data_IF_097242290523
#
_entry.id   IF_097242290523
#
_cell.length_a   1.000
_cell.length_b   1.000
_cell.length_c   1.000
_cell.angle_alpha   90.00
_cell.angle_beta   90.00
_cell.angle_gamma   90.00
#
_symmetry.space_group_name_H-M   'P 1'
#
loop_
_entity.id
_entity.type
_entity.pdbx_description
1 polymer ?
#
# COMPACT_ATOMS: atom_id res chain seq x y z
N UNK A 1 -9.40 5.13 -14.49
CA UNK A 1 -8.29 4.88 -13.48
C UNK A 1 -7.30 5.69 -13.25
N UNK A 2 -6.63 5.89 -14.47
CA UNK A 2 -5.11 6.71 -14.44
C UNK A 2 -5.37 8.25 -13.31
N UNK A 3 -6.40 8.55 -13.76
CA UNK A 3 -6.72 10.38 -12.82
C UNK A 3 -7.05 10.13 -11.54
N UNK A 4 -7.94 8.91 -11.25
CA UNK A 4 -8.06 8.56 -10.55
C UNK A 4 -7.22 8.18 -9.50
N UNK A 5 -6.35 7.36 -9.73
CA UNK A 5 -5.24 6.88 -9.10
C UNK A 5 -4.29 8.20 -8.71
N UNK A 6 -3.87 9.34 -9.73
CA UNK A 6 -3.35 10.61 -9.44
C UNK A 6 -3.99 11.59 -8.42
N UNK A 7 -5.24 11.39 -8.22
CA UNK A 7 -5.57 12.29 -7.09
C UNK A 7 -5.48 11.40 -6.10
N UNK A 8 -6.46 9.91 -5.98
CA UNK A 8 -5.49 9.07 -4.56
C UNK A 8 -4.12 9.09 -4.27
N UNK A 9 -3.31 9.60 -5.09
CA UNK A 9 -2.22 9.57 -4.65
C UNK A 9 -1.54 10.93 -4.12
N UNK A 10 -2.44 12.31 -4.11
CA UNK A 10 -2.80 13.19 -3.84
C UNK A 10 -3.00 12.97 -2.23
N UNK A 11 -4.03 12.31 -2.15
CA UNK A 11 -4.70 12.20 -0.75
C UNK A 11 -3.84 11.08 0.40
N UNK A 12 -3.02 10.46 -0.20
CA UNK A 12 -2.05 10.11 0.67
C UNK A 12 -1.09 10.89 1.49
N UNK A 13 -1.17 12.33 1.30
CA UNK A 13 0.11 13.13 1.50
C UNK A 13 -0.47 13.35 3.13
N UNK A 14 -1.58 13.74 3.92
CA UNK A 14 -1.60 13.91 4.80
C UNK A 14 -1.87 12.76 6.02
N UNK A 15 -2.02 11.67 5.58
CA UNK A 15 -1.57 10.59 6.16
C UNK A 15 -1.54 10.09 7.75
N UNK A 16 -0.38 9.15 8.04
CA UNK A 16 -0.38 8.83 9.20
C UNK A 16 0.36 9.92 10.16
N UNK A 17 1.51 10.58 9.51
CA UNK A 17 2.57 11.71 9.79
C UNK A 17 1.36 12.73 10.64
N UNK A 18 0.46 14.09 9.49
CA UNK A 18 0.08 14.72 9.86
C UNK A 18 -1.32 14.29 11.24
N UNK A 19 -1.37 13.13 10.56
CA UNK A 19 -2.99 12.89 11.83
C UNK A 19 -2.43 12.68 12.71
N UNK A 20 -0.88 12.29 13.02
CA UNK A 20 -0.60 11.64 14.31
C UNK A 20 -0.37 13.10 15.12
N UNK A 21 0.67 13.99 14.31
CA UNK A 21 0.89 15.58 14.70
C UNK A 21 -0.16 15.73 15.75
N UNK A 22 -1.16 16.19 14.59
CA UNK A 22 -2.80 16.95 15.18
C UNK A 22 -3.38 16.30 16.81
N UNK A 23 -3.53 14.76 16.46
CA UNK A 23 -3.21 14.02 18.09
C UNK A 23 -2.40 14.35 18.86
N UNK A 24 -1.22 14.48 18.64
CA UNK A 24 -0.17 14.99 19.91
C UNK A 24 -0.28 16.31 19.84
N UNK A 25 -0.65 17.24 19.31
CA UNK A 25 -1.07 18.81 19.85
C UNK A 25 -2.42 18.73 20.95
N UNK A 26 -3.25 18.38 20.09
CA UNK A 26 -4.64 17.86 20.88
C UNK A 26 -4.37 16.98 22.53
N UNK A 27 -3.80 16.05 22.53
CA UNK A 27 -3.61 15.35 23.75
C UNK A 27 -2.31 16.22 24.53
N UNK A 28 -1.78 16.94 24.02
CA UNK A 28 -0.67 17.84 24.80
C UNK A 28 0.48 16.33 25.81
N UNK A 29 0.33 15.01 25.25
CA UNK A 29 1.38 13.95 25.43
C UNK A 29 1.88 13.12 24.62
N UNK A 30 2.98 12.60 24.56
CA UNK A 30 3.92 11.63 23.90
C UNK A 30 2.97 10.08 24.40
N UNK A 31 2.90 10.00 25.14
CA UNK A 31 2.73 8.55 25.55
C UNK A 31 1.55 7.69 24.52
N UNK A 32 0.58 8.89 23.80
CA UNK A 32 -0.56 7.69 23.26
C UNK A 32 -0.33 8.39 21.77
N UNK A 33 1.16 9.00 21.28
CA UNK A 33 1.20 8.93 19.86
C UNK A 33 1.05 8.20 19.06
N UNK A 34 1.30 6.35 19.23
CA UNK A 34 0.89 5.29 18.30
C UNK A 34 -0.40 5.13 18.14
N UNK A 35 -1.42 5.95 18.89
CA UNK A 35 -2.75 5.92 18.51
C UNK A 35 -3.72 6.14 17.66
N UNK A 36 -3.39 7.41 16.80
CA UNK A 36 -3.71 7.85 15.54
C UNK A 36 -3.34 6.80 14.79
N UNK A 37 -2.09 6.16 14.25
CA UNK A 37 -1.68 5.11 13.48
C UNK A 37 -2.77 3.83 13.77
N UNK A 38 -3.01 3.37 14.57
CA UNK A 38 -3.21 2.07 14.88
C UNK A 38 -4.87 2.50 14.68
N UNK A 39 -5.74 3.21 14.78
CA UNK A 39 -6.81 3.67 14.95
C UNK A 39 -7.26 3.87 13.23
N UNK A 40 -5.88 4.82 12.75
CA UNK A 40 -6.12 4.95 10.73
C UNK A 40 -5.76 3.45 10.33
N UNK A 41 -5.16 2.71 11.12
CA UNK A 41 -4.39 1.00 10.35
C UNK A 41 -6.06 0.46 10.31
N UNK A 42 -6.69 0.18 11.39
CA UNK A 42 -8.44 -0.23 11.60
C UNK A 42 -8.82 0.11 10.61
N UNK A 43 -9.24 1.49 10.38
CA UNK A 43 -10.05 1.81 9.50
C UNK A 43 -9.75 1.29 8.01
N UNK A 44 -8.08 1.40 7.63
CA UNK A 44 -7.85 0.93 6.46
C UNK A 44 -8.01 -0.59 6.21
N UNK A 45 -8.41 -1.68 7.53
CA UNK A 45 -8.58 -2.90 7.75
C UNK A 45 -9.82 -3.06 7.18
N UNK A 46 -10.90 -2.30 7.39
CA UNK A 46 -11.77 -2.67 7.29
C UNK A 46 -12.76 -2.33 6.43
N UNK A 47 -11.74 -0.97 5.45
CA UNK A 47 -11.80 -0.47 4.23
C UNK A 47 -11.52 -1.63 3.31
N UNK A 48 -10.97 -2.46 3.48
CA UNK A 48 -10.14 -2.99 2.77
C UNK A 48 -11.22 -4.40 2.14
N UNK A 49 -12.17 -4.84 3.80
CA UNK A 49 -12.93 -5.91 3.51
C UNK A 49 -14.26 -5.25 2.73
N UNK A 50 -14.64 -4.12 3.39
CA UNK A 50 -16.19 -3.55 2.90
C UNK A 50 -15.88 -2.90 0.98
N UNK A 51 -14.52 -2.72 0.87
CA UNK A 51 -14.37 -2.21 -0.41
C UNK A 51 -14.58 -3.47 -1.53
N UNK A 52 -13.75 -4.97 -1.19
CA UNK A 52 -13.81 -6.15 -1.91
C UNK A 52 -15.17 -6.61 -1.37
N UNK A 53 -16.02 -6.42 -0.46
CA UNK A 53 -17.70 -6.62 -0.59
C UNK A 53 -18.22 -6.26 -1.04
N UNK A 54 -18.43 -5.13 -1.18
CA UNK A 54 -19.42 -4.17 -2.22
C UNK A 54 -18.72 -4.24 -3.64
N UNK A 55 -17.65 -4.38 -4.19
CA UNK A 55 -17.08 -5.10 -5.21
C UNK A 55 -17.30 -6.21 -5.72
N UNK A 56 -17.17 -7.36 -5.00
CA UNK A 56 -18.29 -9.11 -5.14
C UNK A 56 -19.64 -8.94 -5.44
N UNK A 57 -19.85 -8.26 -4.56
CA UNK A 57 -21.59 -8.06 -4.52
C UNK A 57 -22.34 -7.67 -5.54
N UNK A 58 -21.82 -6.15 -6.02
CA UNK A 58 -21.81 -5.17 -6.96
C UNK A 58 -20.60 -5.08 -8.82
N UNK A 59 -20.54 -4.13 -7.84
CA UNK A 59 -18.88 -3.38 -8.73
C UNK A 59 -18.13 -3.24 -8.23
N UNK A 60 -16.83 -3.37 -9.69
CA UNK A 60 -15.66 -2.38 -9.38
C UNK A 60 -15.88 -1.05 -8.87
N UNK A 61 -16.68 -0.50 -9.79
CA UNK A 61 -16.67 1.13 -9.65
C UNK A 61 -17.91 1.61 -8.19
N UNK A 62 -18.50 0.88 -7.59
CA UNK A 62 -19.33 1.10 -6.56
C UNK A 62 -18.53 0.99 -5.19
N UNK A 63 -17.13 -0.35 -5.22
CA UNK A 63 -16.16 -0.61 -4.07
C UNK A 63 -15.46 0.58 -4.11
N UNK A 64 -14.64 1.10 -5.18
CA UNK A 64 -13.43 2.41 -5.27
C UNK A 64 -14.23 3.48 -4.72
N UNK A 65 -15.09 3.93 -5.52
CA UNK A 65 -16.00 5.10 -5.50
C UNK A 65 -16.05 4.83 -4.01
N UNK A 66 -17.25 4.45 -3.42
CA UNK A 66 -17.43 4.51 -2.03
C UNK A 66 -16.19 4.83 -1.05
N UNK A 67 -15.01 3.84 -1.09
CA UNK A 67 -14.37 3.76 -0.18
C UNK A 67 -13.23 4.90 -0.45
N UNK A 68 -12.82 5.56 -1.18
CA UNK A 68 -12.18 6.89 -1.72
C UNK A 68 -13.61 8.29 -1.17
N UNK A 69 -14.64 8.28 -1.36
CA UNK A 69 -15.58 9.33 -0.89
C UNK A 69 -15.60 9.19 0.78
N UNK A 70 -15.73 7.83 1.24
CA UNK A 70 -15.46 8.05 2.79
C UNK A 70 -14.37 8.45 3.36
N UNK A 71 -13.28 7.98 2.59
CA UNK A 71 -12.05 8.58 2.77
C UNK A 71 -11.66 9.83 2.66
N UNK A 72 -12.43 10.64 2.03
CA UNK A 72 -12.70 12.18 1.67
C UNK A 72 -13.47 12.38 2.70
N UNK A 73 -14.50 12.17 3.41
CA UNK A 73 -15.15 12.66 4.22
C UNK A 73 -14.30 12.33 5.88
N UNK A 74 -13.96 11.31 5.79
CA UNK A 74 -12.66 11.02 7.06
C UNK A 74 -11.71 12.51 6.99
N UNK A 75 -11.35 12.59 6.12
CA UNK A 75 -10.40 14.01 5.73
C UNK A 75 -11.27 15.35 5.83
N UNK A 76 -12.66 15.33 5.56
CA UNK A 76 -13.45 16.71 5.79
C UNK A 76 -13.35 16.74 7.62
N UNK A 77 -13.96 15.29 8.20
CA UNK A 77 -13.84 14.57 9.28
C UNK A 77 -13.04 15.11 11.08
N UNK A 78 -11.27 14.80 9.99
CA UNK A 78 -10.59 15.47 10.44
C UNK A 78 -10.16 16.98 10.45
N UNK A 79 -10.77 17.99 9.93
CA UNK A 79 -10.78 19.56 9.73
C UNK A 79 -11.62 19.92 10.88
N UNK A 80 -12.78 19.22 11.22
CA UNK A 80 -14.12 19.85 11.68
C UNK A 80 -13.35 19.42 13.28
N UNK A 81 -12.98 18.41 13.53
CA UNK A 81 -12.55 17.58 14.91
C UNK A 81 -11.28 18.49 15.58
N UNK A 82 -10.14 19.00 14.42
CA UNK A 82 -8.92 19.96 14.99
C UNK A 82 -9.95 20.97 15.45
N UNK A 83 -10.75 21.55 14.20
CA UNK A 83 -11.38 23.02 15.02
C UNK A 83 -12.25 23.18 15.93
N UNK A 84 -13.03 21.94 16.52
CA UNK A 84 -13.91 22.07 17.60
C UNK A 84 -13.15 21.00 18.87
N UNK A 85 -11.57 21.23 18.44
CA UNK A 85 -10.65 20.19 19.65
C UNK A 85 -11.34 19.29 19.97
N UNK A 86 -12.33 18.19 19.56
CA UNK A 86 -12.76 17.01 19.72
C UNK A 86 -11.91 15.86 19.53
N UNK A 87 -11.11 15.44 20.83
CA UNK A 87 -10.48 13.93 20.34
C UNK A 87 -11.09 12.98 20.25
N UNK A 88 -12.27 12.70 20.47
CA UNK A 88 -12.99 11.55 20.17
C UNK A 88 -13.12 11.65 18.81
N UNK A 89 -13.73 12.39 18.13
CA UNK A 89 -14.43 13.04 16.50
C UNK A 89 -12.91 13.49 15.91
N UNK A 90 -11.59 13.76 16.37
CA UNK A 90 -10.50 12.99 15.30
C UNK A 90 -10.04 11.61 15.18
N UNK A 91 -10.40 10.64 16.44
CA UNK A 91 -10.11 9.28 16.49
C UNK A 91 -11.47 8.70 14.94
N UNK A 92 -12.22 8.92 15.23
CA UNK A 92 -13.48 8.38 14.38
C UNK A 92 -13.09 8.82 13.07
N UNK A 93 -12.82 10.14 12.80
CA UNK A 93 -12.24 10.85 11.63
C UNK A 93 -10.88 10.12 10.68
N UNK A 94 -10.44 10.09 11.74
CA UNK A 94 -8.70 9.06 11.62
C UNK A 94 -8.98 7.99 11.17
N UNK A 95 -10.03 7.23 11.47
CA UNK A 95 -10.43 5.54 11.19
C UNK A 95 -11.23 5.78 9.69
N UNK A 96 -12.05 6.59 9.81
CA UNK A 96 -12.79 6.75 8.32
C UNK A 96 -11.89 7.36 7.24
N UNK A 97 -10.82 8.03 7.53
CA UNK A 97 -9.97 8.58 6.57
C UNK A 97 -9.37 7.24 5.97
N UNK A 98 -8.60 6.40 6.69
CA UNK A 98 -7.84 5.54 6.05
C UNK A 98 -8.80 4.36 4.89
N UNK A 99 -10.18 4.62 4.79
CA UNK A 99 -10.66 4.39 3.76
C UNK A 99 -10.04 4.34 2.50
N UNK A 100 -9.47 5.99 2.58
CA UNK A 100 -9.36 6.76 1.18
C UNK A 100 -7.58 5.82 0.86
N UNK A 101 -7.15 5.70 1.57
CA UNK A 101 -5.57 5.25 1.68
C UNK A 101 -5.89 3.57 1.14
N UNK A 102 -6.46 2.62 2.21
CA UNK A 102 -6.94 1.44 1.38
C UNK A 102 -7.20 1.21 0.04
N UNK A 103 -8.06 1.64 -0.18
CA UNK A 103 -9.02 2.31 -1.73
C UNK A 103 -7.77 2.68 -2.37
N UNK A 104 -7.33 3.09 -2.59
CA UNK A 104 -6.10 3.71 -3.21
C UNK A 104 -5.35 2.67 -3.46
N UNK A 105 -4.97 1.49 -2.54
CA UNK A 105 -4.15 0.38 -2.94
C UNK A 105 -4.56 -0.57 -3.64
N UNK A 106 -6.39 -0.99 -3.19
CA UNK A 106 -7.03 -1.59 -3.84
C UNK A 106 -7.18 -1.43 -5.45
N UNK A 107 -7.12 -0.03 -5.66
CA UNK A 107 -7.42 0.44 -7.36
C UNK A 107 -6.31 -0.51 -8.12
N UNK A 108 -5.45 -0.79 -7.89
CA UNK A 108 -4.49 -1.43 -8.81
C UNK A 108 -5.05 -2.72 -9.11
N UNK A 109 -6.09 -3.79 -8.81
CA UNK A 109 -6.58 -4.93 -8.99
C UNK A 109 -7.87 -4.33 -10.02
N UNK A 110 -8.23 -3.33 -10.11
CA UNK A 110 -8.92 -3.15 -11.28
C UNK A 110 -8.69 -2.80 -12.68
N UNK A 111 -7.43 -2.23 -12.53
CA UNK A 111 -6.44 -2.68 -13.82
C UNK A 111 -6.25 -3.91 -14.46
N UNK A 112 -6.19 -4.76 -13.48
CA UNK A 112 -6.45 -6.39 -13.93
C UNK A 112 -7.54 -7.19 -14.00
N UNK A 113 -8.72 -6.87 -14.01
CA UNK A 113 -9.91 -7.28 -14.23
C UNK A 113 -10.04 -7.65 -15.46
N UNK A 114 -9.71 -6.69 -16.42
CA UNK A 114 -9.78 -7.31 -17.68
C UNK A 114 -8.73 -7.29 -18.54
N UNK A 115 -7.34 -7.99 -17.86
CA UNK A 115 -6.33 -7.90 -18.59
C UNK A 115 -6.04 -9.60 -19.27
N UNK A 116 -5.76 -9.70 -20.26
CA UNK A 116 -4.95 -11.15 -20.38
C UNK A 116 -3.71 -11.66 -19.37
N UNK A 117 -3.74 -12.79 -19.01
CA UNK A 117 -3.03 -13.21 -17.95
C UNK A 117 -1.17 -12.99 -18.17
N UNK A 118 -1.11 -12.79 -19.67
CA UNK A 118 0.04 -12.25 -19.68
C UNK A 118 0.55 -10.64 -19.28
N UNK A 119 -0.21 -9.82 -19.69
CA UNK A 119 -0.75 -8.46 -19.31
C UNK A 119 -1.18 -8.10 -17.77
N UNK A 120 -1.82 -8.89 -17.35
CA UNK A 120 -2.25 -8.48 -15.51
C UNK A 120 -1.17 -7.39 -15.04
N UNK A 121 0.21 -8.18 -14.73
CA UNK A 121 1.24 -7.10 -14.17
C UNK A 121 1.17 -5.67 -14.51
N UNK A 122 1.41 -6.18 -16.23
CA UNK A 122 1.16 -4.77 -16.58
C UNK A 122 -0.07 -3.75 -16.34
N UNK A 123 -0.66 -4.15 -16.45
CA UNK A 123 -2.15 -3.52 -16.38
C UNK A 123 -2.05 -2.74 -14.80
N UNK A 124 -1.35 -3.43 -13.37
CA UNK A 124 -1.40 -3.54 -11.93
C UNK A 124 -0.51 -2.27 -11.98
N UNK A 125 0.69 -2.50 -12.69
CA UNK A 125 1.89 -1.35 -12.82
C UNK A 125 1.59 -0.06 -13.55
N UNK A 126 0.49 0.28 -14.38
CA UNK A 126 -0.01 1.44 -14.90
C UNK A 126 -0.50 2.32 -13.57
N UNK A 127 -1.69 1.26 -12.85
CA UNK A 127 -2.15 1.53 -11.90
C UNK A 127 -1.37 2.23 -11.05
N UNK A 128 -0.54 1.35 -10.21
CA UNK A 128 0.49 1.63 -9.44
C UNK A 128 1.31 3.14 -9.69
N UNK A 129 1.74 3.10 -11.26
CA UNK A 129 2.89 4.45 -10.81
C UNK A 129 1.94 5.53 -11.59
N UNK A 130 0.64 5.61 -11.83
CA UNK A 130 -0.49 6.67 -11.62
C UNK A 130 -0.29 7.26 -10.38
N UNK A 131 -0.26 6.62 -9.17
CA UNK A 131 0.19 7.53 -7.89
C UNK A 131 1.19 8.05 -7.25
N UNK A 132 2.32 7.92 -8.10
CA UNK A 132 3.86 8.68 -8.13
C UNK A 132 2.90 9.96 -8.15
N UNK A 133 2.89 10.56 -9.03
CA UNK A 133 2.40 11.84 -9.48
C UNK A 133 1.78 12.53 -8.16
N UNK A 134 0.82 11.63 -7.48
CA UNK A 134 0.30 12.64 -6.39
C UNK A 134 0.30 12.41 -5.43
N UNK A 135 1.72 11.42 -4.96
CA UNK A 135 2.42 11.34 -3.84
C UNK A 135 3.28 12.01 -4.25
N UNK A 136 3.98 12.10 -4.98
CA UNK A 136 5.39 13.22 -4.79
C UNK A 136 4.43 14.80 -4.62
N UNK A 137 3.63 15.15 -5.85
CA UNK A 137 2.62 16.44 -5.46
C UNK A 137 2.31 16.57 -4.18
N UNK A 138 1.78 16.05 -3.49
CA UNK A 138 0.95 16.15 -2.10
C UNK A 138 1.90 16.56 -0.89
N UNK A 139 2.97 15.92 -0.83
CA UNK A 139 3.71 16.72 0.53
C UNK A 139 4.33 17.77 -0.17
N UNK A 140 4.58 18.03 -1.45
CA UNK A 140 5.23 19.27 -1.99
C UNK A 140 4.31 21.02 -2.09
N UNK A 141 3.36 20.34 -1.87
CA UNK A 141 2.03 21.32 -1.77
C UNK A 141 1.83 21.85 -0.14
N UNK A 142 2.40 21.72 0.75
CA UNK A 142 2.13 21.71 2.22
C UNK A 142 1.69 22.99 2.74
N UNK A 143 3.43 23.48 2.39
CA UNK A 143 3.16 25.16 2.66
C UNK A 143 1.97 25.91 2.21
N UNK A 144 1.27 25.78 0.92
CA UNK A 144 0.22 26.16 -0.17
C UNK A 144 -0.92 25.82 0.47
N UNK A 145 -1.00 24.41 1.03
CA UNK A 145 -2.20 24.07 1.80
C UNK A 145 -2.34 24.65 3.20
N UNK A 146 -1.14 25.18 3.78
CA UNK A 146 -1.08 25.61 5.20
C UNK A 146 -1.42 26.92 4.91
N UNK A 147 -1.23 27.74 4.17
CA UNK A 147 -1.50 29.13 3.70
C UNK A 147 -3.23 29.08 2.91
N UNK A 148 -3.76 27.77 2.87
CA UNK A 148 -5.34 27.86 2.05
C UNK A 148 -5.96 27.74 4.12
N UNK A 149 -5.42 26.86 4.73
CA UNK A 149 -5.92 26.35 5.80
C UNK A 149 -6.13 28.03 6.70
N UNK A 150 -5.03 28.74 6.66
CA UNK A 150 -4.77 30.05 7.35
C UNK A 150 -6.14 30.90 7.12
N UNK A 151 -6.05 31.23 5.53
CA UNK A 151 -7.29 32.08 4.86
C UNK A 151 -8.56 31.86 5.14
N UNK A 152 -9.09 30.18 5.50
CA UNK A 152 -10.82 29.88 6.17
C UNK A 152 -10.01 29.88 7.83
N UNK A 153 -9.15 30.51 8.19
CA UNK A 153 -8.99 31.03 9.58
C UNK A 153 -8.99 29.10 10.69
N UNK A 154 -8.61 28.23 9.66
CA UNK A 154 -8.36 26.95 10.15
C UNK A 154 -6.95 26.68 10.63
N UNK A 155 -7.07 25.49 11.76
CA UNK A 155 -5.18 25.30 12.30
C UNK A 155 -4.69 24.85 11.00
N UNK A 156 -3.20 25.19 10.84
CA UNK A 156 -2.02 25.00 9.82
C UNK A 156 -1.86 23.39 9.70
N UNK A 157 -1.64 22.79 10.31
CA UNK A 157 -1.68 21.42 9.70
C UNK A 157 -3.28 20.31 9.36
N UNK A 158 -4.52 21.32 9.48
CA UNK A 158 -5.64 20.95 8.26
C UNK A 158 -5.23 20.88 6.99
N UNK A 159 -4.91 21.96 6.57
CA UNK A 159 -4.04 22.32 5.54
C UNK A 159 -4.07 20.68 4.36
N UNK A 160 -2.75 19.51 4.98
CA UNK A 160 -2.99 18.50 4.24
C UNK A 160 -4.28 17.86 4.10
N UNK A 161 -5.35 18.15 5.02
CA UNK A 161 -6.71 16.86 5.41
C UNK A 161 -7.12 17.80 4.17
N UNK A 162 -7.53 19.18 4.02
CA UNK A 162 -8.11 20.13 2.61
C UNK A 162 -7.89 19.38 1.77
N UNK A 163 -6.62 19.30 1.22
CA UNK A 163 -5.94 18.69 -0.41
C UNK A 163 -6.29 17.21 -0.56
N UNK A 164 -6.16 16.35 1.05
CA UNK A 164 -6.46 14.80 0.87
C UNK A 164 -8.21 14.90 0.97
N UNK A 165 -9.08 15.65 1.28
CA UNK A 165 -10.44 15.37 1.27
C UNK A 165 -10.77 15.89 -0.06
N UNK A 166 -10.43 16.92 -1.34
CA UNK A 166 -10.69 17.22 -2.33
C UNK A 166 -9.94 16.08 -3.08
N UNK A 167 -8.97 15.35 -3.15
CA UNK A 167 -8.33 14.77 -3.93
C UNK A 167 -9.36 13.30 -3.79
N UNK A 168 -9.72 12.81 -2.78
CA UNK A 168 -9.93 11.36 -2.31
C UNK A 168 -11.51 11.84 -3.33
N UNK A 169 -12.45 12.50 -2.69
CA UNK A 169 -13.43 13.28 -3.09
C UNK A 169 -13.87 13.05 -4.60
N UNK A 170 -12.48 13.52 -5.05
CA UNK A 170 -12.99 13.86 -6.72
C UNK A 170 -12.30 12.77 -7.12
N UNK A 171 -11.65 11.08 -6.69
CA UNK A 171 -11.15 10.48 -7.15
C UNK A 171 -12.24 9.19 -7.04
N UNK A 172 -13.15 9.47 -6.05
CA UNK A 172 -13.92 8.55 -5.74
C UNK A 172 -15.13 8.95 -6.70
N UNK A 173 -15.33 9.90 -7.19
CA UNK A 173 -16.45 10.45 -8.29
C UNK A 173 -15.91 10.24 -9.74
N UNK A 174 -14.72 10.86 -10.17
CA UNK A 174 -14.22 10.33 -11.05
C UNK A 174 -14.62 8.40 -11.08
N UNK A 175 -14.38 7.76 -10.32
CA UNK A 175 -14.63 6.56 -10.83
C UNK A 175 -15.94 5.82 -10.67
N UNK A 176 -16.80 6.81 -9.75
CA UNK A 176 -18.44 6.47 -9.83
C UNK A 176 -18.77 7.53 -11.24
N UNK A 177 -18.51 8.55 -12.47
CA UNK A 177 -18.74 8.77 -13.08
C UNK A 177 -18.32 7.83 -14.62
N UNK A 178 -16.99 7.82 -14.69
CA UNK A 178 -16.30 7.40 -15.88
C UNK A 178 -15.85 5.91 -15.39
N UNK A 179 -15.61 5.34 -14.64
CA UNK A 179 -15.62 3.68 -14.69
C UNK A 179 -16.67 2.54 -15.08
N UNK A 180 -16.97 3.48 -16.68
CA UNK A 180 -18.18 2.74 -16.86
C UNK A 180 -17.27 1.96 -18.82
N UNK A 181 -17.82 0.83 -18.97
CA UNK A 181 -18.57 -0.13 -18.43
C UNK A 181 -17.47 -0.94 -17.10
N UNK A 182 -18.55 -1.57 -16.21
CA UNK A 182 -17.76 -1.67 -14.53
C UNK A 182 -16.84 -2.94 -15.84
N UNK A 183 -15.48 -2.97 -15.11
CA UNK A 183 -14.60 -4.46 -15.38
C UNK A 183 -14.94 -5.24 -14.67
N UNK A 184 -15.35 -5.46 -13.74
CA UNK A 184 -15.71 -6.72 -12.63
C UNK A 184 -16.90 -7.36 -13.49
N UNK A 185 -18.18 -6.40 -13.86
CA UNK A 185 -18.92 -7.08 -14.43
C UNK A 185 -18.92 -7.35 -15.79
N UNK A 186 -18.04 -6.67 -16.75
CA UNK A 186 -17.84 -6.95 -17.85
C UNK A 186 -17.04 -8.67 -17.79
N UNK A 187 -16.02 -8.19 -16.83
CA UNK A 187 -15.28 -9.92 -16.47
C UNK A 187 -15.91 -10.93 -16.54
N UNK A 188 -17.08 -10.69 -15.37
CA UNK A 188 -18.26 -11.63 -15.12
C UNK A 188 -18.95 -12.46 -16.34
N UNK A 189 -19.77 -11.73 -17.30
CA UNK A 189 -19.98 -11.50 -18.23
C UNK A 189 -19.62 -12.29 -19.37
N UNK A 190 -18.12 -12.00 -19.84
CA UNK A 190 -17.43 -12.66 -20.48
C UNK A 190 -16.87 -13.80 -20.25
N UNK A 191 -16.92 -14.36 -18.75
CA UNK A 191 -16.50 -15.58 -18.40
C UNK A 191 -17.93 -16.57 -18.45
N UNK A 192 -19.22 -15.73 -18.44
CA UNK A 192 -20.51 -16.55 -18.35
C UNK A 192 -20.77 -17.11 -20.01
N UNK A 193 -20.09 -16.39 -20.84
CA UNK A 193 -20.25 -16.37 -22.28
C UNK A 193 -19.33 -17.91 -22.60
N UNK A 194 -17.79 -17.58 -22.22
CA UNK A 194 -17.29 -18.32 -22.29
C UNK A 194 -17.53 -20.14 -21.93
N UNK A 195 -18.21 -19.71 -21.01
CA UNK A 195 -18.64 -21.14 -20.16
C UNK A 195 -19.81 -21.67 -21.07
N UNK A 196 -20.66 -21.09 -21.71
CA UNK A 196 -22.30 -21.29 -22.54
C UNK A 196 -21.76 -21.41 -23.66
N UNK A 197 -20.49 -21.33 -24.49
CA UNK A 197 -20.40 -21.62 -25.87
C UNK A 197 -19.39 -23.28 -26.07
N UNK A 198 -18.50 -23.28 -24.85
CA UNK A 198 -17.70 -24.83 -24.13
C UNK A 198 -18.64 -25.47 -23.73
N UNK A 199 -18.62 -26.92 -23.98
CA UNK A 199 -19.06 -28.25 -22.89
C UNK A 199 -18.46 -27.73 -22.38
N UNK A 200 -19.18 -28.15 -20.72
CA UNK A 200 -18.69 -28.32 -19.64
C UNK A 200 -17.75 -28.61 -19.41
N UNK A 201 -16.51 -27.73 -19.48
CA UNK A 201 -15.32 -28.03 -19.07
C UNK A 201 -14.96 -28.19 -17.46
N UNK A 202 -14.96 -29.54 -17.39
CA UNK A 202 -15.48 -29.77 -15.90
C UNK A 202 -14.05 -28.77 -15.19
N UNK A 203 -14.35 -28.07 -14.21
CA UNK A 203 -14.18 -26.91 -13.32
C UNK A 203 -13.95 -25.59 -13.60
N UNK A 204 -14.93 -24.98 -13.03
CA UNK A 204 -14.30 -23.89 -12.53
C UNK A 204 -12.90 -23.32 -12.54
N UNK A 205 -12.31 -22.83 -13.17
CA UNK A 205 -10.83 -22.85 -12.23
C UNK A 205 -10.55 -22.55 -11.07
N UNK A 206 -10.58 -23.88 -10.08
CA UNK A 206 -10.68 -23.68 -8.63
C UNK A 206 -9.44 -22.71 -8.23
N UNK A 207 -10.04 -22.42 -6.91
CA UNK A 207 -8.80 -21.32 -6.32
C UNK A 207 -7.76 -22.04 -5.88
N UNK A 208 -6.13 -21.69 -6.57
CA UNK A 208 -5.18 -22.49 -5.70
C UNK A 208 -4.72 -21.85 -4.73
N UNK A 209 -5.44 -21.96 -3.29
CA UNK A 209 -5.04 -21.30 -2.42
C UNK A 209 -3.35 -21.23 -2.07
N UNK A 210 -2.02 -22.38 -2.82
CA UNK A 210 -0.89 -22.12 -2.46
C UNK A 210 -0.71 -21.08 -3.28
N UNK A 211 -0.86 -20.52 -4.23
CA UNK A 211 -0.29 -19.62 -4.91
C UNK A 211 -1.34 -18.33 -4.17
N UNK A 212 -2.54 -17.91 -3.63
CA UNK A 212 -3.13 -16.96 -3.47
C UNK A 212 -1.99 -17.25 -1.89
N UNK A 213 -2.11 -18.01 -0.54
CA UNK A 213 -1.02 -17.60 0.08
C UNK A 213 0.22 -17.20 -0.16
N UNK A 214 0.91 -17.83 -1.22
CA UNK A 214 2.55 -17.25 -1.30
C UNK A 214 2.17 -15.93 -1.92
N UNK A 215 1.56 -15.75 -2.78
CA UNK A 215 1.42 -13.94 -3.05
C UNK A 215 0.70 -12.88 -1.68
N UNK A 216 -0.02 -13.28 -1.13
CA UNK A 216 -0.18 -13.11 0.26
C UNK A 216 1.45 -12.87 1.38
N UNK A 217 1.79 -14.06 1.07
CA UNK A 217 3.09 -13.93 2.50
C UNK A 217 4.18 -13.01 1.98
N UNK A 218 3.96 -12.74 0.45
CA UNK A 218 5.26 -11.89 -0.60
C UNK A 218 4.74 -10.40 0.28
N UNK A 219 3.32 -10.18 -0.06
CA UNK A 219 2.93 -9.07 0.17
C UNK A 219 3.11 -8.58 1.42
N UNK A 220 2.48 -9.65 2.56
CA UNK A 220 2.74 -9.23 3.76
C UNK A 220 3.98 -8.84 4.36
N UNK A 221 5.09 -9.50 4.37
CA UNK A 221 6.16 -9.57 4.76
C UNK A 221 7.29 -8.37 4.09
N UNK A 222 7.01 -8.24 2.62
CA UNK A 222 7.38 -7.05 2.11
C UNK A 222 7.06 -5.50 3.37
N UNK A 223 5.19 -5.76 2.75
CA UNK A 223 4.98 -4.46 3.97
C UNK A 223 5.18 -4.47 5.51
N UNK A 224 5.57 -5.19 6.19
CA UNK A 224 6.36 -5.47 6.88
C UNK A 224 7.09 -4.82 7.54
N UNK A 225 8.61 -5.38 6.36
CA UNK A 225 9.95 -5.03 6.52
C UNK A 225 9.70 -3.81 6.25
N UNK A 226 9.25 -3.07 4.48
CA UNK A 226 9.00 -1.62 4.82
C UNK A 226 9.14 -0.65 5.91
N UNK A 227 7.68 -0.76 6.10
CA UNK A 227 6.63 -0.12 7.10
C UNK A 227 7.90 -0.41 8.29
N UNK A 228 8.72 -1.00 8.98
CA UNK A 228 9.61 -1.18 9.92
C UNK A 228 10.94 -0.53 9.69
N UNK A 229 11.34 -0.19 8.75
CA UNK A 229 12.73 0.19 8.31
C UNK A 229 12.11 1.77 8.42
N UNK A 230 10.84 2.21 6.97
CA UNK A 230 11.35 3.27 6.66
C UNK A 230 10.69 4.29 7.83
N UNK A 231 9.83 4.07 9.15
CA UNK A 231 9.00 4.83 9.84
C UNK A 231 10.06 5.18 11.26
N UNK A 232 11.01 4.24 11.43
CA UNK A 232 11.98 4.42 12.52
C UNK A 232 13.48 5.32 11.49
N UNK A 233 13.62 5.52 10.22
CA UNK A 233 14.59 6.10 9.45
C UNK A 233 14.88 7.79 9.72
N UNK A 234 13.33 8.33 9.44
CA UNK A 234 13.43 9.65 10.63
C UNK A 234 14.02 10.01 11.74
N UNK A 235 13.28 9.01 12.70
CA UNK A 235 13.70 9.14 14.01
C UNK A 235 15.67 9.18 14.34
N UNK A 236 15.94 8.08 13.90
CA UNK A 236 17.02 7.76 13.91
C UNK A 236 18.45 8.81 13.02
N UNK A 237 17.87 9.53 12.15
CA UNK A 237 18.50 10.47 11.36
C UNK A 237 18.04 11.87 12.40
N UNK A 238 17.24 11.92 13.09
CA UNK A 238 17.41 13.38 13.53
C UNK A 238 17.70 12.89 14.81
N UNK A 239 18.22 12.23 15.76
CA UNK A 239 18.86 11.49 16.72
C UNK A 239 20.43 11.68 16.61
N UNK A 240 20.81 11.71 14.92
CA UNK A 240 22.28 12.04 14.66
C UNK A 240 22.29 13.38 13.97
N UNK A 241 21.50 14.09 14.55
CA UNK A 241 21.57 15.42 13.63
C UNK A 241 21.46 16.23 12.34
N UNK A 242 20.68 15.29 11.75
CA UNK A 242 19.96 15.35 10.42
C UNK A 242 18.94 16.55 10.62
N UNK A 243 19.00 17.40 9.63
CA UNK A 243 17.79 18.86 9.36
C UNK A 243 16.82 17.96 9.16
N UNK A 244 15.15 18.51 8.77
CA UNK A 244 14.09 18.00 8.32
C UNK A 244 14.12 18.16 7.00
N UNK A 245 15.24 18.68 6.26
CA UNK A 245 15.14 19.04 4.71
C UNK A 245 15.84 17.50 4.19
N UNK A 246 17.06 17.06 5.13
CA UNK A 246 17.75 15.65 4.47
C UNK A 246 16.51 14.63 5.05
N UNK A 247 15.79 14.66 5.67
CA UNK A 247 14.88 13.70 6.23
C UNK A 247 13.64 13.80 5.39
N UNK A 248 13.52 14.97 4.61
CA UNK A 248 12.53 14.89 3.62
C UNK A 248 12.82 14.38 2.21
N UNK A 249 14.19 14.52 1.67
CA UNK A 249 15.12 14.08 0.84
C UNK A 249 15.22 12.46 0.79
N UNK A 250 15.52 12.28 2.07
CA UNK A 250 15.58 10.46 1.98
C UNK A 250 13.81 9.90 1.77
N UNK A 251 13.21 10.36 2.25
CA UNK A 251 11.75 9.54 2.30
C UNK A 251 10.90 9.81 1.04
N UNK A 252 11.19 11.38 0.41
CA UNK A 252 10.95 11.63 -1.01
C UNK A 252 11.39 10.50 -1.84
N UNK A 253 13.01 9.96 -2.25
CA UNK A 253 13.42 9.02 -2.92
C UNK A 253 12.81 8.06 -2.45
N UNK A 254 12.91 7.52 -1.21
CA UNK A 254 11.86 6.15 -0.91
C UNK A 254 10.43 6.15 -1.66
N UNK A 255 9.58 7.35 -1.46
CA UNK A 255 8.39 7.48 -2.29
C UNK A 255 8.55 7.03 -3.50
N UNK A 256 9.50 8.14 -3.93
CA UNK A 256 9.48 7.69 -5.39
C UNK A 256 9.68 6.05 -5.82
N UNK A 257 10.91 5.92 -5.28
CA UNK A 257 11.55 4.04 -5.08
C UNK A 257 10.10 3.21 -5.24
N UNK A 258 9.13 3.46 -4.30
CA UNK A 258 7.68 2.63 -4.27
C UNK A 258 7.07 2.68 -5.72
N UNK A 259 6.94 3.63 -6.39
CA UNK A 259 5.89 3.28 -7.79
C UNK A 259 6.59 3.34 -8.82
N UNK A 260 7.54 4.36 -8.54
CA UNK A 260 8.28 5.21 -10.15
C UNK A 260 8.68 3.76 -11.41
N UNK A 261 9.50 2.53 -10.17
CA UNK A 261 9.60 1.29 -10.90
C UNK A 261 8.53 0.95 -11.56
N UNK A 262 7.32 0.96 -11.02
CA UNK A 262 6.21 -0.13 -11.27
C UNK A 262 5.80 -0.79 -12.53
N UNK A 263 6.27 -0.12 -13.46
CA UNK A 263 6.30 -0.19 -15.33
C UNK A 263 7.06 -1.68 -15.34
N UNK A 264 8.51 -1.04 -14.92
CA UNK A 264 9.83 -1.86 -15.28
C UNK A 264 9.30 -3.39 -14.44
N UNK A 265 9.27 -3.20 -13.32
CA UNK A 265 8.21 -4.47 -12.50
C UNK A 265 7.24 -5.23 -13.15
N UNK A 266 6.37 -4.46 -13.61
CA UNK A 266 5.36 -5.16 -14.40
C UNK A 266 5.85 -6.40 -15.66
N UNK A 267 6.98 -5.55 -16.63
CA UNK A 267 7.29 -5.92 -17.28
C UNK A 267 7.95 -7.09 -16.85
N UNK A 268 8.92 -7.17 -15.71
CA UNK A 268 9.87 -8.19 -15.08
C UNK A 268 8.91 -9.36 -14.68
N UNK A 269 7.67 -9.21 -14.13
CA UNK A 269 7.07 -10.11 -13.66
C UNK A 269 6.22 -10.58 -14.85
N UNK A 270 5.68 -10.04 -16.48
CA UNK A 270 5.53 -10.63 -17.71
C UNK A 270 6.48 -11.40 -18.12
N UNK A 271 7.80 -10.95 -17.56
CA UNK A 271 8.70 -11.91 -18.99
C UNK A 271 9.56 -12.91 -17.76
N UNK A 272 9.52 -12.65 -16.61
CA UNK A 272 10.38 -13.92 -15.53
C UNK A 272 9.38 -14.68 -14.78
N UNK A 273 8.24 -14.27 -14.65
CA UNK A 273 7.12 -14.53 -14.37
C UNK A 273 7.22 -14.09 -12.43
N UNK A 274 6.33 -14.45 -11.58
CA UNK A 274 5.83 -13.38 -10.51
C UNK A 274 6.94 -14.25 -8.99
N UNK A 275 6.89 -15.19 -9.17
CA UNK A 275 7.51 -16.46 -8.04
C UNK A 275 9.07 -15.65 -8.27
N UNK A 276 9.27 -15.37 -9.44
CA UNK A 276 11.49 -15.19 -9.45
C UNK A 276 11.48 -13.35 -9.09
N UNK A 277 10.52 -12.76 -9.51
CA UNK A 277 9.76 -11.39 -8.88
C UNK A 277 10.16 -11.46 -7.50
N UNK A 278 9.05 -12.00 -7.01
CA UNK A 278 9.12 -12.35 -5.56
C UNK A 278 10.30 -12.53 -5.25
N UNK A 279 11.17 -13.43 -4.97
CA UNK A 279 12.58 -14.00 -4.57
C UNK A 279 13.42 -12.72 -5.11
N UNK A 280 13.33 -11.42 -5.91
CA UNK A 280 14.12 -10.68 -6.17
C UNK A 280 13.75 -9.85 -5.64
N UNK A 281 12.47 -9.49 -5.03
CA UNK A 281 11.92 -8.78 -4.12
C UNK A 281 12.49 -9.19 -2.79
N UNK A 282 12.38 -10.05 -2.64
CA UNK A 282 12.82 -10.68 -0.80
C UNK A 282 14.74 -10.41 -0.93
N UNK A 283 15.52 -10.56 -1.86
CA UNK A 283 16.87 -10.30 -2.26
C UNK A 283 17.08 -8.40 -2.00
N UNK A 284 16.04 -7.56 -2.67
CA UNK A 284 16.48 -6.31 -2.84
C UNK A 284 15.86 -5.75 -1.54
N UNK A 285 14.94 -6.45 -0.51
CA UNK A 285 14.58 -6.05 1.09
C UNK A 285 15.84 -6.54 1.65
N UNK A 286 16.17 -7.75 1.36
CA UNK A 286 17.97 -8.27 2.31
C UNK A 286 19.11 -6.98 2.11
N UNK A 287 19.38 -6.41 0.64
CA UNK A 287 20.30 -5.46 0.46
C UNK A 287 19.56 -4.42 1.09
N UNK A 288 18.65 -4.17 1.27
CA UNK A 288 18.30 -2.72 1.74
C UNK A 288 18.19 -2.56 3.24
N UNK A 289 18.32 -3.85 4.17
CA UNK A 289 17.75 -4.07 5.65
C UNK A 289 19.84 -4.27 5.75
N UNK A 290 20.42 -4.70 5.14
CA UNK A 290 22.03 -4.83 5.33
C UNK A 290 22.39 -3.29 4.80
N UNK A 291 21.95 -2.51 4.22
CA UNK A 291 22.47 -0.91 3.85
C UNK A 291 21.91 -0.25 4.85
N UNK A 292 20.89 -0.66 5.51
CA UNK A 292 20.40 0.06 6.75
C UNK A 292 21.37 -0.15 8.14
N UNK A 293 21.18 -1.45 8.27
CA UNK A 293 22.52 -1.96 9.22
C UNK A 293 23.59 -1.52 9.25
N UNK A 294 24.15 -1.11 8.04
CA UNK A 294 25.63 -0.60 8.00
C UNK A 294 26.27 0.70 7.72
N UNK A 295 24.76 1.37 7.59
CA UNK A 295 24.96 2.91 7.05
C UNK A 295 25.77 3.75 8.57
N UNK A 296 26.71 4.28 8.27
CA UNK A 296 26.74 5.41 8.89
C UNK A 296 25.86 6.18 9.09
N UNK A 297 25.79 6.91 10.47
CA UNK A 297 24.54 7.37 11.08
C UNK A 297 24.68 9.00 10.35
N UNK A 298 25.56 9.54 9.99
CA UNK A 298 25.50 10.76 9.26
C UNK A 298 25.30 10.75 7.90
N UNK A 299 25.81 9.78 7.32
CA UNK A 299 25.27 9.65 5.70
C UNK A 299 24.26 9.22 5.58
N UNK A 300 23.46 10.88 4.82
CA UNK A 300 22.44 10.84 4.43
C UNK A 300 22.02 9.70 2.69
N UNK A 301 23.19 10.44 2.32
CA UNK A 301 23.56 9.24 0.94
C UNK A 301 23.43 7.54 1.05
N UNK A 302 24.21 6.99 2.32
CA UNK A 302 24.02 5.68 2.54
C UNK A 302 22.58 5.19 2.90
N UNK A 303 21.88 6.43 3.74
CA UNK A 303 20.44 6.18 4.18
C UNK A 303 19.61 5.77 3.26
N UNK A 304 19.54 7.22 1.89
CA UNK A 304 19.07 7.28 0.59
C UNK A 304 18.99 5.79 -0.26
N UNK A 305 20.25 5.43 0.07
CA UNK A 305 20.45 3.85 -0.78
C UNK A 305 19.69 3.12 -0.13
N UNK A 306 19.73 2.96 0.75
CA UNK A 306 19.11 1.51 1.44
C UNK A 306 17.47 2.13 1.59
N UNK A 307 16.90 3.33 1.86
CA UNK A 307 15.45 3.00 1.62
C UNK A 307 15.03 3.45 -0.03
N UNK A 308 15.63 3.88 -0.86
CA UNK A 308 15.56 3.53 -2.46
C UNK A 308 15.01 1.61 -2.67
N UNK A 309 16.20 0.85 -1.83
CA UNK A 309 16.53 -0.50 -2.40
C UNK A 309 14.99 -0.87 -1.63
N UNK A 310 14.71 0.06 -0.45
CA UNK A 310 13.58 -0.67 0.12
C UNK A 310 12.32 -0.68 -0.40
N UNK A 311 12.01 1.03 -1.31
CA UNK A 311 10.78 1.22 -2.00
C UNK A 311 10.92 -0.10 -3.51
N UNK A 312 12.08 -0.13 -3.94
CA UNK A 312 11.89 -1.05 -4.80
C UNK A 312 11.98 -2.59 -4.91
N UNK A 313 12.56 -3.08 -3.52
CA UNK A 313 11.94 -4.21 -3.27
C UNK A 313 10.41 -4.50 -2.67
N UNK A 314 10.05 -3.37 -2.03
CA UNK A 314 8.67 -3.07 -1.58
C UNK A 314 7.49 -3.45 -2.88
N UNK A 315 7.90 -2.62 -4.17
CA UNK A 315 7.55 -2.47 -5.45
C UNK A 315 7.52 -3.95 -6.26
N UNK A 316 8.65 -4.53 -6.02
CA UNK A 316 8.78 -5.88 -6.51
C UNK A 316 7.59 -7.17 -5.99
N UNK A 317 7.84 -6.98 -4.48
CA UNK A 317 6.87 -8.09 -4.00
C UNK A 317 5.22 -7.24 -3.58
N UNK A 318 5.31 -6.53 -3.91
CA UNK A 318 3.71 -5.85 -3.74
C UNK A 318 2.91 -6.32 -5.18
N UNK A 319 3.49 -5.97 -6.93
CA UNK A 319 3.32 -6.15 -7.73
C UNK A 319 3.52 -8.01 -8.35
N UNK A 320 4.26 -8.82 -8.13
CA UNK A 320 4.51 -9.96 -8.07
C UNK A 320 3.40 -10.72 -7.31
N UNK A 321 3.42 -10.27 -6.24
CA UNK A 321 2.18 -10.97 -5.25
C UNK A 321 0.83 -10.97 -5.47
N UNK A 322 0.43 -9.75 -6.11
CA UNK A 322 -0.76 -9.02 -5.77
C UNK A 322 -0.80 -10.10 -8.07
N UNK A 323 -0.07 -9.91 -8.50
CA UNK A 323 -0.23 -11.26 -10.01
C UNK A 323 -0.49 -12.36 -9.46
N UNK A 324 0.28 -12.61 -8.37
CA UNK A 324 0.22 -14.56 -8.48
C UNK A 324 -0.94 -14.43 -7.66
N UNK A 325 -1.18 -13.66 -6.81
CA UNK A 325 -3.01 -13.25 -6.29
C UNK A 325 -4.33 -13.51 -7.24
N UNK A 326 -4.15 -12.33 -8.11
CA UNK A 326 -5.34 -12.65 -9.09
C UNK A 326 -4.96 -13.76 -10.09
N UNK A 327 -4.16 -14.69 -10.50
CA UNK A 327 -3.63 -15.74 -11.16
C UNK A 327 -4.50 -16.71 -10.52
N UNK A 328 -3.77 -17.04 -9.25
CA UNK A 328 -4.74 -17.77 -8.34
C UNK A 328 -6.30 -18.36 -7.78
N UNK A 329 -6.85 -17.19 -7.79
CA UNK A 329 -8.26 -16.89 -7.83
C UNK A 329 -9.20 -16.83 -8.45
N UNK A 330 -10.22 -17.79 -8.52
CA UNK A 330 -11.38 -18.23 -8.89
C UNK A 330 -12.17 -16.07 -9.41
N UNK A 331 -11.83 -16.20 -10.53
CA UNK A 331 -12.80 -14.71 -10.87
C UNK A 331 -14.00 -13.95 -9.65
N UNK A 332 -14.84 -15.21 -9.46
CA UNK A 332 -15.88 -14.25 -8.46
C UNK A 332 -15.73 -14.49 -7.64
N UNK A 333 -14.51 -14.96 -6.57
CA UNK A 333 -14.01 -15.20 -5.44
C UNK A 333 -12.91 -13.87 -5.14
N UNK A 334 -12.30 -13.28 -6.50
CA UNK A 334 -11.32 -12.34 -6.44
C UNK A 334 -11.81 -11.11 -5.53
N UNK A 335 -12.43 -10.46 -5.35
CA UNK A 335 -12.70 -9.05 -4.79
C UNK A 335 -12.60 -9.49 -3.50
N UNK A 336 -13.32 -10.91 -2.65
CA UNK A 336 -13.19 -11.00 -1.54
C UNK A 336 -11.79 -11.36 -0.80
N UNK A 337 -11.08 -12.29 -1.57
CA UNK A 337 -10.00 -13.00 -1.87
C UNK A 337 -8.64 -12.12 -1.52
N UNK A 338 -8.82 -10.70 -2.93
CA UNK A 338 -7.98 -9.50 -2.33
C UNK A 338 -8.24 -8.38 -0.89
N UNK A 339 -9.14 -7.94 -0.57
CA UNK A 339 -9.89 -7.49 0.51
C UNK A 339 -9.45 -7.94 1.87
N UNK A 340 -9.31 -9.25 1.99
CA UNK A 340 -8.66 -10.19 2.89
C UNK A 340 -7.24 -10.17 3.14
N UNK A 341 -6.54 -10.16 2.04
CA UNK A 341 -5.35 -10.43 1.78
C UNK A 341 -4.91 -8.94 2.30
N UNK A 342 -5.41 -8.09 1.74
CA UNK A 342 -5.12 -6.39 2.24
C UNK A 342 -5.67 -6.06 3.34
N UNK A 343 -6.52 -6.45 4.00
CA UNK A 343 -6.28 -6.31 5.86
C UNK A 343 -5.18 -6.65 6.74
N UNK A 344 -4.54 -8.19 5.98
CA UNK A 344 -3.39 -8.97 6.40
C UNK A 344 -1.95 -7.84 6.15
N UNK A 345 -1.93 -7.22 4.68
CA UNK A 345 -0.97 -6.23 4.50
C UNK A 345 -1.03 -5.27 5.58
N UNK A 346 -2.27 -4.22 5.72
CA UNK A 346 -2.55 -3.68 6.53
C UNK A 346 -2.21 -3.51 7.95
N UNK A 347 -2.42 -4.74 8.78
CA UNK A 347 -1.84 -5.00 9.64
C UNK A 347 -0.44 -5.22 10.27
N UNK A 348 0.03 -6.28 9.19
CA UNK A 348 1.67 -5.96 9.26
C UNK A 348 2.53 -5.00 8.83
N UNK A 349 1.55 -3.67 8.11
CA UNK A 349 2.42 -2.30 8.07
C UNK A 349 2.34 -1.96 9.66
N UNK A 350 1.34 -1.85 9.97
CA UNK A 350 0.98 -1.56 11.89
C UNK A 350 1.89 -2.37 13.11
N UNK A 351 1.86 -3.20 12.94
CA UNK A 351 3.08 -4.11 13.21
C UNK A 351 4.06 -3.99 13.55
N UNK A 352 4.65 -4.25 11.80
CA UNK A 352 6.20 -3.60 11.40
C UNK A 352 5.94 -2.25 12.37
N UNK A 353 5.85 -1.13 11.77
CA UNK A 353 6.06 0.18 13.00
C UNK A 353 6.01 0.27 14.31
N UNK A 354 4.73 -0.54 14.62
CA UNK A 354 4.63 -0.39 16.66
C UNK A 354 6.26 -1.42 16.74
N UNK A 355 6.63 -2.73 16.49
CA UNK A 355 7.62 -2.95 17.01
C UNK A 355 8.98 -2.97 16.55
N UNK A 356 9.17 -1.91 15.65
CA UNK A 356 10.17 -1.42 15.22
C UNK A 356 10.59 -0.23 15.98
N UNK A 357 10.02 0.40 16.50
CA UNK A 357 10.13 1.46 17.75
C UNK A 357 10.02 0.64 18.82
N UNK A 358 9.85 -0.36 19.31
CA UNK A 358 10.58 -1.05 20.43
C UNK A 358 11.98 -1.76 20.39
N UNK A 359 12.18 -2.30 18.91
CA UNK A 359 13.68 -2.42 18.29
C UNK A 359 14.74 -1.10 18.32
N UNK A 360 13.99 -0.13 17.88
CA UNK A 360 14.66 1.19 18.39
C UNK A 360 15.54 1.68 19.43
N UNK A 361 14.54 1.41 20.30
CA UNK A 361 14.19 1.80 21.88
C UNK A 361 15.52 1.22 22.78
N UNK A 362 15.08 -0.29 22.36
CA UNK A 362 15.65 -1.18 22.95
C UNK A 362 17.03 -1.31 22.66
N UNK A 363 17.10 -1.55 21.65
CA UNK A 363 18.70 -1.88 21.05
C UNK A 363 19.29 -0.78 20.01
N UNK A 364 19.12 -0.70 18.51
CA UNK A 364 19.82 -0.09 17.94
C UNK A 364 18.40 -0.30 16.28
N UNK A 365 19.07 1.02 15.86
CA UNK A 365 18.48 0.92 14.15
C UNK A 365 19.41 -0.09 13.18
N UNK A 366 20.83 -0.22 13.58
CA UNK A 366 21.23 -1.72 12.69
C UNK A 366 20.17 -3.17 13.36
N UNK A 367 19.89 -2.92 14.48
CA UNK A 367 19.60 -4.38 14.71
C UNK A 367 18.08 -4.13 14.15
N UNK A 368 17.19 -3.26 13.94
CA UNK A 368 16.14 -3.41 13.35
C UNK A 368 16.79 -3.62 11.60
N UNK A 369 17.74 -3.31 10.98
CA UNK A 369 18.30 -3.87 9.73
C UNK A 369 18.26 -5.20 9.86
N UNK A 370 19.01 -5.77 10.56
CA UNK A 370 19.01 -7.31 11.08
C UNK A 370 18.12 -7.50 11.29
N UNK A 371 16.92 -7.53 12.03
CA UNK A 371 15.52 -8.09 11.60
C UNK A 371 15.19 -8.53 10.13
N UNK A 372 14.67 -7.14 9.37
CA UNK A 372 14.36 -6.92 8.19
C UNK A 372 15.10 -7.91 7.44
N UNK A 373 16.85 -8.11 7.61
CA UNK A 373 17.42 -9.11 6.72
C UNK A 373 16.72 -10.37 6.95
N UNK A 374 17.22 -11.34 8.02
CA UNK A 374 16.08 -11.90 8.33
C UNK A 374 14.87 -12.47 7.93
N UNK A 375 13.83 -11.73 7.90
CA UNK A 375 12.76 -11.87 7.45
C UNK A 375 12.16 -11.49 6.32
N UNK A 376 13.55 -11.40 5.22
CA UNK A 376 13.60 -10.94 3.88
C UNK A 376 14.19 -12.47 3.64
N UNK A 377 15.63 -12.86 3.96
CA UNK A 377 15.84 -14.15 3.45
C UNK A 377 15.16 -15.56 3.87
N UNK A 378 14.02 -15.57 4.85
CA UNK A 378 13.06 -16.45 5.11
C UNK A 378 12.06 -16.66 4.26
N UNK A 379 11.73 -15.23 3.73
CA UNK A 379 10.85 -15.17 2.48
C UNK A 379 11.21 -15.92 1.28
N UNK A 380 12.69 -15.92 0.97
CA UNK A 380 13.44 -16.29 -0.13
C UNK A 380 13.82 -17.67 0.04
N UNK A 381 13.51 -18.03 1.54
CA UNK A 381 13.96 -19.72 1.15
C UNK A 381 12.58 -20.04 1.26
N UNK A 382 11.55 -19.94 1.87
CA UNK A 382 10.43 -20.51 1.28
C UNK A 382 9.95 -20.60 0.21
N UNK A 383 10.23 -19.17 -1.04
CA UNK A 383 9.84 -19.43 -1.79
C UNK A 383 10.85 -20.57 -2.88
N UNK A 384 11.76 -20.65 -2.83
CA UNK A 384 12.70 -21.66 -3.30
C UNK A 384 12.33 -22.96 -2.76
N UNK A 385 11.80 -23.21 -1.63
CA UNK A 385 11.38 -24.86 -1.21
C UNK A 385 10.25 -24.83 -1.84
N UNK A 386 9.40 -24.29 -2.15
CA UNK A 386 7.73 -24.59 -3.17
C UNK A 386 8.32 -24.94 -4.04
N UNK A 387 9.14 -23.86 -5.10
CA UNK A 387 9.35 -24.12 -6.35
C UNK A 387 10.14 -25.38 -6.90
N UNK A 388 11.15 -25.67 -5.71
CA UNK A 388 11.90 -27.42 -5.47
C UNK A 388 10.82 -28.52 -5.59
N UNK A 389 9.57 -28.46 -4.46
CA UNK A 389 8.84 -29.46 -4.32
C UNK A 389 7.80 -29.37 -5.36
N UNK A 390 7.14 -28.00 -6.13
CA UNK A 390 6.45 -28.29 -7.44
C UNK A 390 7.22 -29.07 -8.49
N UNK A 391 8.34 -28.53 -8.69
CA UNK A 391 9.38 -29.60 -10.03
C UNK A 391 9.13 -30.65 -9.88
N UNK A 392 9.52 -31.44 -8.47
CA UNK A 392 9.69 -32.99 -7.96
C UNK A 392 8.18 -33.41 -8.25
N UNK A 393 7.05 -32.87 -7.84
CA UNK A 393 5.39 -33.30 -8.36
C UNK A 393 5.45 -33.03 -9.96
N UNK A 394 5.67 -32.52 -10.81
CA UNK A 394 5.59 -32.28 -11.85
C UNK A 394 6.46 -33.28 -12.45
N UNK A 395 7.26 -33.99 -12.71
CA UNK A 395 8.19 -34.79 -12.78
C UNK A 395 8.13 -36.19 -12.02
N UNK A 396 6.88 -36.87 -10.97
CA UNK A 396 6.41 -37.36 -11.23
C UNK A 396 5.27 -38.19 -11.65
N UNK A 397 4.35 -36.87 -12.23
CA UNK A 397 3.11 -37.05 -12.68
C UNK A 397 3.41 -36.71 -14.41
N UNK A 398 4.37 -36.94 -14.91
CA UNK A 398 4.72 -37.41 -16.12
C UNK A 398 5.50 -38.42 -16.37
#
# INVERSE_FOLDING_TARGET
MIVSQTLGGLGLSAGITVGALIAQEMLGTDSLAGLPSAVFTLGSSLAALMVGRITQLGSRRGGLSTGFILGGLGAIGVIIATTVENILFLFLALFIYGFGTATNLQARYAGSDLAEPQDRSKAISIAMVATTFGAIVGPNTSDLMTKVAHHFSLPPLTGAFILSAMAYLSSGIVLFLFLRPDPYQVAKELDHLENEDSQPKAGSQKTDNKGVFIGALIMITTQMVMVAIMTMTPIHMKAHGHGLKDVGIVIGIHIGSMYLPSLVTGILVSKFGAYKTGILSGVTLAMAAVTAMVAPPDSTAILSVALSLLGIGWNFGLISGTTMLVDATDLLERPKVQGSVDVFIALAGAFGGAISGVILNRFSYGTLGLFGMIISFLLIVYILIYLIGRKKLNERNK
#
